data_IF_399253462251
#
_entry.id   IF_399253462251
#
_cell.length_a   1.000
_cell.length_b   1.000
_cell.length_c   1.000
_cell.angle_alpha   90.00
_cell.angle_beta   90.00
_cell.angle_gamma   90.00
#
_symmetry.space_group_name_H-M   'P 1'
#
loop_
_entity.id
_entity.type
_entity.pdbx_description
1 polymer ?
#
# COMPACT_ATOMS: atom_id res chain seq x y z
N UNK A 1 -15.88 -58.39 -37.93
CA UNK A 1 -15.82 -56.93 -37.50
C UNK A 1 -15.84 -56.65 -36.44
N UNK A 2 -15.33 -56.80 -35.25
CA UNK A 2 -15.22 -56.58 -33.92
C UNK A 2 -14.96 -54.84 -33.61
N UNK A 3 -15.98 -53.73 -33.26
CA UNK A 3 -15.77 -53.05 -33.03
C UNK A 3 -15.25 -53.07 -31.40
N UNK A 4 -14.22 -52.71 -30.99
CA UNK A 4 -14.05 -52.22 -29.22
C UNK A 4 -14.70 -51.10 -29.34
N UNK A 5 -15.09 -51.13 -27.75
CA UNK A 5 -15.70 -50.35 -26.97
C UNK A 5 -14.95 -49.45 -26.51
N UNK A 6 -15.26 -47.39 -27.16
CA UNK A 6 -14.64 -46.82 -27.17
C UNK A 6 -14.45 -46.67 -25.37
N UNK A 7 -13.55 -46.56 -24.50
CA UNK A 7 -13.28 -46.19 -23.20
C UNK A 7 -13.53 -44.71 -23.15
N UNK A 8 -15.13 -44.52 -22.58
CA UNK A 8 -14.99 -43.43 -22.14
C UNK A 8 -14.04 -42.44 -20.97
N UNK A 9 -13.19 -41.23 -21.17
CA UNK A 9 -12.61 -40.98 -20.60
C UNK A 9 -13.75 -39.95 -19.16
N UNK A 10 -13.41 -40.41 -17.80
CA UNK A 10 -14.00 -40.03 -17.16
C UNK A 10 -13.20 -38.58 -17.15
N UNK A 11 -14.44 -37.37 -16.39
CA UNK A 11 -13.79 -35.74 -16.72
C UNK A 11 -12.51 -36.51 -15.26
N UNK A 12 -11.42 -35.44 -15.14
CA UNK A 12 -10.78 -35.76 -14.22
C UNK A 12 -11.18 -34.25 -13.51
N UNK A 13 -11.70 -33.96 -12.14
CA UNK A 13 -12.02 -33.44 -11.56
C UNK A 13 -10.95 -32.73 -10.53
N UNK A 14 -10.16 -31.91 -10.94
CA UNK A 14 -9.60 -31.55 -9.45
C UNK A 14 -10.09 -30.59 -8.37
N UNK A 15 -10.11 -31.13 -7.39
CA UNK A 15 -10.73 -30.30 -6.11
C UNK A 15 -9.65 -29.31 -5.94
N UNK A 16 -9.51 -28.06 -6.16
CA UNK A 16 -8.32 -26.89 -5.56
C UNK A 16 -8.88 -26.75 -4.08
N UNK A 17 -8.51 -27.10 -3.07
CA UNK A 17 -8.84 -26.60 -1.98
C UNK A 17 -8.38 -25.38 -1.75
N UNK A 18 -8.99 -24.58 -1.34
CA UNK A 18 -8.72 -22.65 -1.42
C UNK A 18 -8.18 -22.95 0.32
N UNK A 19 -7.39 -23.24 0.58
CA UNK A 19 -6.78 -22.92 1.72
C UNK A 19 -6.93 -21.49 2.34
N UNK A 20 -7.70 -21.57 3.52
CA UNK A 20 -7.53 -20.12 4.22
C UNK A 20 -6.71 -19.44 4.43
N UNK A 21 -5.79 -18.57 3.46
CA UNK A 21 -4.47 -18.34 4.32
C UNK A 21 -4.97 -17.41 5.10
N UNK A 22 -3.86 -17.83 6.80
CA UNK A 22 -4.09 -17.25 8.06
C UNK A 22 -3.84 -15.79 7.60
N UNK A 23 -4.85 -14.56 7.88
CA UNK A 23 -3.98 -13.56 8.11
C UNK A 23 -3.04 -13.24 8.57
N UNK A 24 -1.66 -12.85 9.07
CA UNK A 24 -0.36 -12.85 9.41
C UNK A 24 -0.90 -12.31 10.81
N UNK A 25 -0.38 -12.62 11.72
CA UNK A 25 -0.29 -11.96 13.02
C UNK A 25 0.62 -11.30 13.23
N UNK A 26 0.29 -9.78 14.10
CA UNK A 26 1.28 -8.95 14.34
C UNK A 26 1.70 -9.68 15.90
N UNK A 27 3.24 -9.58 15.76
CA UNK A 27 3.87 -10.00 17.26
C UNK A 27 4.95 -8.88 17.64
N UNK A 28 4.73 -8.70 18.84
CA UNK A 28 5.19 -7.39 19.70
C UNK A 28 6.67 -8.48 20.32
N UNK A 29 7.83 -7.79 20.27
CA UNK A 29 9.25 -8.60 20.84
C UNK A 29 9.49 -8.22 21.89
N UNK A 30 9.47 -7.96 23.00
CA UNK A 30 9.54 -7.25 24.20
C UNK A 30 11.20 -7.43 23.95
N UNK A 31 11.84 -7.66 23.18
CA UNK A 31 13.38 -6.99 22.52
C UNK A 31 13.52 -6.21 21.84
N UNK A 32 12.26 -6.06 20.87
CA UNK A 32 12.45 -5.07 19.80
C UNK A 32 11.77 -3.96 20.13
N UNK A 33 12.12 -2.27 19.67
CA UNK A 33 10.96 -1.21 19.97
C UNK A 33 9.90 -1.05 18.74
N UNK A 34 9.69 -2.40 18.09
CA UNK A 34 8.69 -1.77 16.95
C UNK A 34 8.06 -3.38 17.12
N UNK A 35 7.11 -3.54 15.83
CA UNK A 35 5.65 -4.75 15.69
C UNK A 35 6.20 -5.07 14.54
N UNK A 36 6.35 -6.83 14.59
CA UNK A 36 6.58 -7.51 13.28
C UNK A 36 5.48 -7.83 12.76
N UNK A 37 5.58 -7.83 11.12
CA UNK A 37 4.45 -7.55 10.41
C UNK A 37 4.05 -9.07 9.84
N UNK A 38 3.68 -10.19 10.39
CA UNK A 38 3.91 -11.75 10.08
C UNK A 38 5.12 -12.35 10.53
N UNK A 39 5.24 -13.64 10.10
CA UNK A 39 6.02 -14.01 10.84
C UNK A 39 7.60 -14.28 11.26
N UNK A 40 8.15 -13.61 9.54
CA UNK A 40 9.23 -13.18 9.34
C UNK A 40 8.98 -11.82 9.27
N UNK A 41 8.62 -10.90 9.42
CA UNK A 41 8.41 -9.69 9.36
C UNK A 41 8.39 -8.93 7.66
N UNK A 42 8.04 -10.17 6.89
CA UNK A 42 8.14 -10.19 5.42
C UNK A 42 6.89 -9.59 4.61
N UNK A 43 5.28 -9.66 5.64
CA UNK A 43 3.87 -9.61 4.89
C UNK A 43 4.10 -7.91 4.14
N UNK A 44 4.25 -7.37 4.33
CA UNK A 44 4.38 -5.69 3.72
C UNK A 44 4.83 -6.16 2.40
N UNK A 45 5.95 -6.31 1.98
CA UNK A 45 6.34 -6.54 0.78
C UNK A 45 6.08 -7.90 -0.09
N UNK A 46 5.56 -8.98 0.91
CA UNK A 46 4.78 -9.96 0.28
C UNK A 46 3.20 -9.65 -0.14
N UNK A 47 2.71 -8.50 0.17
CA UNK A 47 1.53 -7.77 -0.43
C UNK A 47 2.22 -7.29 -1.50
N UNK A 48 2.78 -6.33 -1.66
CA UNK A 48 3.48 -5.84 -2.72
C UNK A 48 4.18 -6.93 -3.75
N UNK A 49 4.46 -7.95 -3.99
CA UNK A 49 4.72 -8.81 -4.80
C UNK A 49 3.68 -9.35 -5.06
N UNK A 50 2.58 -9.63 -4.12
CA UNK A 50 1.46 -10.37 -4.65
C UNK A 50 0.56 -8.92 -5.59
N UNK A 51 0.35 -7.91 -5.30
CA UNK A 51 0.12 -6.69 -6.21
C UNK A 51 0.73 -6.76 -7.44
N UNK A 52 1.76 -6.80 -7.56
CA UNK A 52 2.85 -7.25 -9.08
C UNK A 52 3.07 -8.50 -9.65
N UNK A 53 2.71 -9.13 -9.21
CA UNK A 53 2.30 -10.85 -9.90
C UNK A 53 0.78 -10.81 -10.43
N UNK A 54 -0.43 -10.51 -10.03
CA UNK A 54 -1.81 -10.09 -10.51
C UNK A 54 -2.00 -8.54 -10.75
N UNK A 55 -2.00 -9.02 -12.67
CA UNK A 55 -2.46 -8.43 -13.38
C UNK A 55 -4.01 -7.19 -12.91
N UNK A 56 -4.87 -8.34 -12.18
CA UNK A 56 -6.40 -7.58 -12.12
C UNK A 56 -6.18 -7.00 -10.75
N UNK A 57 -5.23 -7.53 -9.49
CA UNK A 57 -5.36 -6.78 -8.68
C UNK A 57 -4.35 -5.63 -8.56
N UNK A 58 -3.37 -6.05 -9.47
CA UNK A 58 -2.81 -4.28 -9.96
C UNK A 58 -3.65 -3.34 -10.17
N UNK A 59 -4.33 -3.79 -11.46
CA UNK A 59 -5.34 -2.84 -12.01
C UNK A 59 -6.59 -2.43 -11.20
N UNK A 60 -7.22 -2.97 -10.18
CA UNK A 60 -8.26 -2.48 -9.61
C UNK A 60 -7.56 -1.57 -8.41
N UNK A 61 -6.19 -2.00 -7.59
CA UNK A 61 -5.29 -0.83 -6.72
C UNK A 61 -5.29 0.75 -7.47
N UNK A 62 -4.96 0.43 -8.74
CA UNK A 62 -4.27 1.54 -9.42
C UNK A 62 -5.77 2.44 -9.79
N UNK A 63 -7.06 1.66 -10.11
CA UNK A 63 -7.96 2.33 -10.32
C UNK A 63 -8.71 2.82 -9.10
N UNK A 64 -8.48 2.14 -7.87
CA UNK A 64 -9.14 3.19 -6.65
C UNK A 64 -8.01 4.28 -6.31
N UNK A 65 -6.86 4.05 -6.59
CA UNK A 65 -6.03 5.30 -6.13
C UNK A 65 -6.25 6.39 -6.89
N UNK A 66 -6.59 6.18 -8.42
CA UNK A 66 -7.21 7.27 -9.31
C UNK A 66 -8.35 7.97 -9.17
N UNK A 67 -9.25 7.25 -8.51
CA UNK A 67 -10.77 7.52 -8.30
C UNK A 67 -10.85 8.77 -6.66
N UNK A 68 -9.23 8.46 -6.07
CA UNK A 68 -9.75 8.83 -4.86
C UNK A 68 -8.84 10.34 -5.14
N UNK A 69 -8.19 10.63 -6.15
CA UNK A 69 -7.44 11.42 -6.49
C UNK A 69 -8.53 12.28 -6.98
N UNK A 70 -8.90 11.72 -8.07
CA UNK A 70 -10.48 12.29 -9.19
C UNK A 70 -9.59 13.32 -9.75
N UNK A 71 -10.28 14.95 -9.87
CA UNK A 71 -9.49 16.01 -10.48
C UNK A 71 -8.74 17.03 -9.70
N UNK A 72 -7.79 15.98 -8.85
CA UNK A 72 -6.87 16.37 -8.06
C UNK A 72 -7.47 17.44 -6.99
N UNK A 73 -5.95 18.22 -6.68
CA UNK A 73 -6.28 19.19 -5.32
C UNK A 73 -7.01 20.67 -6.11
N UNK A 74 -7.48 21.21 -5.85
CA UNK A 74 -7.83 22.67 -6.47
C UNK A 74 -7.25 23.79 -5.79
N UNK A 75 -6.67 24.68 -6.72
CA UNK A 75 -5.78 25.56 -6.93
C UNK A 75 -6.77 26.70 -6.35
N UNK A 76 -7.94 26.74 -6.53
CA UNK A 76 -8.43 28.38 -6.66
C UNK A 76 -8.71 28.41 -5.26
N UNK A 77 -8.89 29.72 -5.35
CA UNK A 77 -9.38 30.46 -4.24
C UNK A 77 -7.40 30.24 -3.01
N UNK A 78 -6.83 30.23 -3.46
CA UNK A 78 -5.46 30.16 -3.09
C UNK A 78 -4.46 31.21 -3.19
N UNK A 79 -3.72 31.19 -1.96
CA UNK A 79 -2.31 32.30 -2.17
C UNK A 79 -1.32 31.63 -2.94
N UNK A 80 -0.50 32.63 -3.67
CA UNK A 80 0.46 32.34 -4.64
C UNK A 80 1.27 31.61 -3.55
N UNK A 81 1.79 31.36 -2.86
CA UNK A 81 2.72 30.49 -1.72
C UNK A 81 1.86 29.18 -1.41
N UNK A 82 0.75 29.16 -1.39
CA UNK A 82 0.20 27.74 -1.55
C UNK A 82 0.05 26.86 -2.65
N UNK A 83 -0.23 27.61 -3.61
CA UNK A 83 -0.16 27.20 -4.70
C UNK A 83 1.17 26.87 -5.62
N UNK A 84 2.15 27.64 -5.01
CA UNK A 84 3.66 27.55 -5.50
C UNK A 84 4.06 25.86 -4.75
N UNK A 85 3.46 25.73 -3.06
CA UNK A 85 3.72 24.32 -2.66
C UNK A 85 2.39 23.18 -2.71
N UNK A 86 1.80 23.34 -3.77
CA UNK A 86 0.76 22.45 -3.92
C UNK A 86 1.43 21.74 -5.84
N UNK A 87 1.77 22.63 -6.31
CA UNK A 87 2.77 22.53 -7.40
C UNK A 87 3.83 21.59 -7.60
N UNK A 88 4.67 22.11 -6.20
CA UNK A 88 5.92 21.32 -5.52
C UNK A 88 6.03 21.31 -3.90
N UNK A 89 5.62 20.43 -3.43
CA UNK A 89 5.94 19.63 -2.38
C UNK A 89 6.96 19.16 -2.17
N UNK A 90 7.91 18.57 -2.78
CA UNK A 90 9.00 18.28 -3.31
C UNK A 90 9.65 18.47 -4.46
N UNK A 91 11.20 18.78 -4.22
CA UNK A 91 11.43 18.54 -6.19
C UNK A 91 10.90 17.41 -6.97
N UNK A 92 10.50 16.35 -6.63
CA UNK A 92 10.38 15.41 -8.01
C UNK A 92 8.58 15.10 -7.81
N UNK A 93 7.66 15.43 -7.34
CA UNK A 93 5.96 15.36 -7.89
C UNK A 93 5.88 16.62 -7.14
N UNK A 94 4.38 17.02 -7.68
CA UNK A 94 3.34 17.71 -7.58
C UNK A 94 2.37 16.79 -6.14
N UNK A 95 1.48 17.76 -5.39
CA UNK A 95 0.54 17.05 -4.77
C UNK A 95 -0.33 16.34 -4.97
N UNK A 96 -1.03 15.93 -6.58
CA UNK A 96 -1.79 14.98 -7.00
C UNK A 96 -0.98 13.48 -7.12
N UNK A 97 0.30 13.98 -7.30
CA UNK A 97 1.05 12.56 -7.39
C UNK A 97 1.62 11.94 -6.00
N UNK A 98 1.66 12.94 -4.88
CA UNK A 98 1.68 12.76 -3.98
C UNK A 98 0.51 11.92 -3.54
N UNK A 99 -1.21 12.25 -3.17
CA UNK A 99 -1.98 11.90 -3.02
C UNK A 99 -1.95 10.78 -3.69
N UNK A 100 -1.88 10.38 -4.59
CA UNK A 100 -2.30 9.37 -5.44
C UNK A 100 -1.29 8.22 -5.19
N UNK A 101 -0.07 8.25 -4.56
CA UNK A 101 1.51 7.21 -4.35
C UNK A 101 0.58 7.09 -2.15
N UNK A 102 -0.01 8.45 -1.95
CA UNK A 102 -0.69 7.85 -0.69
C UNK A 102 -2.12 6.81 -0.72
N UNK A 103 -2.65 6.98 -1.89
CA UNK A 103 -4.25 6.83 -1.60
C UNK A 103 -3.66 5.10 -2.36
N UNK A 104 -2.65 4.83 -3.25
CA UNK A 104 -2.49 3.59 -3.38
C UNK A 104 -1.47 2.21 -2.31
N UNK A 105 -0.74 3.22 -1.28
CA UNK A 105 -0.77 2.96 -0.16
C UNK A 105 -2.02 2.35 0.86
N UNK A 106 -2.33 3.33 0.66
CA UNK A 106 -3.77 3.24 1.85
C UNK A 106 -4.80 1.95 1.05
N UNK A 107 -4.58 1.73 -0.41
CA UNK A 107 -5.84 0.56 -1.04
C UNK A 107 -4.92 -0.78 -0.31
N UNK A 108 -3.40 -0.83 -0.66
CA UNK A 108 -2.66 -2.09 -0.45
C UNK A 108 -2.44 -2.11 0.99
N UNK A 109 -2.09 -1.27 1.89
CA UNK A 109 -1.56 -1.90 2.63
C UNK A 109 -2.59 -1.26 3.84
N UNK A 110 -3.42 -0.66 3.95
CA UNK A 110 -4.39 0.19 4.49
C UNK A 110 -4.36 1.63 5.45
N UNK A 111 -3.11 1.99 4.99
CA UNK A 111 -2.16 2.76 5.34
C UNK A 111 -1.43 3.45 4.82
N UNK A 112 -0.89 4.64 4.62
CA UNK A 112 0.21 5.60 4.47
C UNK A 112 1.27 6.25 5.29
N UNK A 113 2.30 7.13 5.09
CA UNK A 113 3.29 7.55 5.57
C UNK A 113 3.73 8.55 4.88
N UNK A 114 3.73 9.92 5.54
CA UNK A 114 3.91 11.23 5.22
C UNK A 114 4.99 11.66 5.41
N UNK A 115 6.17 12.15 4.97
CA UNK A 115 7.29 12.60 5.55
C UNK A 115 7.72 14.41 5.80
N UNK A 116 6.98 14.81 6.62
CA UNK A 116 7.33 16.56 6.17
C UNK A 116 8.74 16.97 6.93
N UNK A 117 9.49 17.48 5.85
CA UNK A 117 10.74 17.85 6.32
C UNK A 117 10.38 19.52 6.77
N UNK A 118 10.72 20.23 7.88
CA UNK A 118 10.34 21.42 8.36
C UNK A 118 11.24 22.19 7.83
N UNK A 119 10.88 23.84 7.82
CA UNK A 119 11.74 24.58 7.46
C UNK A 119 12.75 24.77 8.72
N UNK A 120 14.12 25.60 8.42
CA UNK A 120 15.52 25.69 9.34
C UNK A 120 14.47 26.49 10.94
N UNK A 121 13.56 27.29 10.26
CA UNK A 121 13.35 27.92 11.64
C UNK A 121 12.02 27.01 12.59
N UNK A 122 11.81 25.93 11.76
CA UNK A 122 10.73 24.77 11.89
C UNK A 122 9.28 25.54 11.61
N UNK A 123 8.99 26.87 11.29
CA UNK A 123 7.71 28.03 11.49
C UNK A 123 6.41 27.01 10.79
N UNK A 124 7.30 26.16 9.42
CA UNK A 124 6.64 25.75 8.12
C UNK A 124 6.96 24.23 7.94
N UNK A 125 6.39 23.80 6.87
CA UNK A 125 6.72 22.67 6.26
C UNK A 125 7.15 22.86 5.35
N UNK A 126 8.47 22.74 4.71
CA UNK A 126 9.19 23.49 3.85
C UNK A 126 8.99 22.12 2.27
N UNK A 127 9.17 20.76 2.85
CA UNK A 127 8.92 19.66 2.05
C UNK A 127 7.98 18.97 2.85
N UNK A 128 7.40 18.13 1.68
CA UNK A 128 6.55 16.78 2.25
C UNK A 128 6.72 15.39 1.37
N UNK A 129 6.99 14.57 1.83
CA UNK A 129 7.11 13.40 0.78
C UNK A 129 6.49 12.26 1.53
N UNK A 130 6.01 11.01 -0.02
CA UNK A 130 5.88 10.01 0.63
C UNK A 130 7.39 9.09 0.73
N UNK A 131 6.67 8.38 2.12
CA UNK A 131 7.21 7.45 2.53
C UNK A 131 7.03 5.86 2.03
N UNK A 132 8.06 5.17 1.34
CA UNK A 132 7.16 3.82 0.98
C UNK A 132 7.20 3.12 2.54
N UNK A 133 5.27 2.51 2.55
CA UNK A 133 4.80 2.12 4.20
C UNK A 133 5.56 0.42 3.91
N UNK A 134 5.87 -0.31 3.18
CA UNK A 134 6.50 -1.58 3.16
C UNK A 134 7.83 -1.82 4.35
N UNK A 135 8.35 -0.76 4.42
CA UNK A 135 9.15 -0.30 5.40
C UNK A 135 9.03 0.30 6.34
N UNK A 136 8.49 0.38 6.75
CA UNK A 136 8.08 0.98 7.92
C UNK A 136 7.34 -0.12 8.86
N UNK A 137 7.62 0.25 10.47
CA UNK A 137 6.72 -0.76 11.35
C UNK A 137 6.33 0.09 12.37
N UNK A 138 5.18 -0.15 13.10
CA UNK A 138 4.68 0.48 14.55
C UNK A 138 5.80 0.29 15.44
N UNK A 139 5.77 1.31 16.69
CA UNK A 139 6.55 1.07 17.39
C UNK A 139 5.28 0.28 18.40
N UNK A 140 6.25 -0.04 19.40
CA UNK A 140 5.71 -1.22 20.57
C UNK A 140 4.83 -0.41 21.47
N UNK A 141 3.60 -0.33 21.57
CA UNK A 141 2.73 0.42 23.13
C UNK A 141 3.80 1.06 23.86
N UNK A 142 3.94 2.29 24.61
CA UNK A 142 4.18 2.74 25.84
C UNK A 142 3.54 2.17 26.94
N UNK A 143 3.85 2.64 28.02
CA UNK A 143 2.61 2.06 29.16
C UNK A 143 1.38 3.07 29.25
N UNK A 144 1.34 4.14 28.40
CA UNK A 144 0.36 5.01 28.42
C UNK A 144 -0.69 4.37 26.94
N UNK A 145 -0.17 3.47 26.75
CA UNK A 145 -0.74 2.69 25.44
C UNK A 145 -0.59 3.41 23.91
N UNK A 146 0.16 4.34 23.77
CA UNK A 146 0.58 5.34 22.45
C UNK A 146 1.52 4.16 21.65
#
# INVERSE_FOLDING_TARGET
MNQEPKKTQEPNIIFVSLEQTELPKFREDGRKQWVSYGQDNDFPERLLELSRRSALHGAILSSKANDAVGDGVSRKDRTADEVAFLNAPNPEYDIDELILRCAWDLALFGGFILNPVMSNDGSRVAELWHADWSRFRSGVKDEDGR
#
